data_IF_824556590276
#
_entry.id   IF_824556590276
#
_cell.length_a   1.000
_cell.length_b   1.000
_cell.length_c   1.000
_cell.angle_alpha   90.00
_cell.angle_beta   90.00
_cell.angle_gamma   90.00
#
_symmetry.space_group_name_H-M   'P 1'
#
loop_
_entity.id
_entity.type
_entity.pdbx_description
1 polymer ?
#
# COMPACT_ATOMS: atom_id res chain seq x y z
N UNK A 1 5.42 22.67 -8.19
CA UNK A 1 4.95 21.56 -8.09
C UNK A 1 5.88 20.57 -8.81
N UNK A 2 7.04 19.74 -8.05
CA UNK A 2 7.49 18.63 -8.66
C UNK A 2 6.84 17.54 -8.47
N UNK A 3 7.22 16.76 -10.03
CA UNK A 3 6.34 15.52 -10.03
C UNK A 3 7.02 14.36 -8.86
N UNK A 4 5.15 13.90 -8.78
CA UNK A 4 5.38 12.89 -7.67
C UNK A 4 5.32 11.36 -8.12
N UNK A 5 5.53 10.41 -7.13
CA UNK A 5 5.50 9.04 -8.01
C UNK A 5 4.48 8.47 -6.53
N UNK A 6 2.93 7.62 -7.36
CA UNK A 6 2.22 7.00 -6.49
C UNK A 6 2.17 5.50 -6.99
N UNK A 7 2.29 5.37 -5.40
CA UNK A 7 1.89 3.01 -5.17
C UNK A 7 0.89 3.05 -4.35
N UNK A 8 0.51 1.77 -4.89
CA UNK A 8 -0.58 0.98 -3.71
C UNK A 8 -0.10 -0.25 -3.47
N UNK A 9 -0.24 -0.86 -2.75
CA UNK A 9 -0.02 -2.26 -2.01
C UNK A 9 -1.29 -2.92 -1.10
N UNK A 10 -1.36 -3.76 -1.00
CA UNK A 10 -2.22 -4.15 0.24
C UNK A 10 -1.42 -3.96 1.92
N UNK A 11 -2.32 -4.00 2.67
CA UNK A 11 -2.34 -3.93 4.21
C UNK A 11 -1.15 -4.91 4.63
N UNK A 12 -1.17 -6.07 3.86
CA UNK A 12 -0.48 -7.39 4.53
C UNK A 12 1.00 -7.23 4.23
N UNK A 13 0.89 -6.57 3.07
CA UNK A 13 2.67 -6.99 2.47
C UNK A 13 3.26 -5.87 2.98
N UNK A 14 3.99 -6.63 4.31
CA UNK A 14 4.43 -5.92 5.26
C UNK A 14 5.98 -5.11 4.17
N UNK A 15 6.46 -6.38 3.89
CA UNK A 15 7.99 -6.82 3.21
C UNK A 15 7.90 -5.08 2.04
N UNK A 16 6.22 -5.13 1.74
CA UNK A 16 6.56 -3.97 0.36
C UNK A 16 6.68 -2.72 1.18
N UNK A 17 5.67 -2.27 1.83
CA UNK A 17 5.44 -1.61 3.08
C UNK A 17 6.95 -0.35 3.72
N UNK A 18 7.78 -1.87 4.02
CA UNK A 18 8.71 -1.65 4.66
C UNK A 18 9.80 -1.01 3.53
N UNK A 19 9.80 -2.00 2.02
CA UNK A 19 10.47 -1.05 0.90
C UNK A 19 10.24 0.11 1.05
N UNK A 20 8.91 0.50 0.59
CA UNK A 20 8.80 2.01 0.27
C UNK A 20 9.12 2.59 1.14
N UNK A 21 8.49 2.31 2.65
CA UNK A 21 9.17 3.79 3.23
C UNK A 21 10.78 3.57 3.69
N UNK A 22 11.64 2.65 3.53
CA UNK A 22 12.92 3.14 3.34
C UNK A 22 13.63 3.87 2.78
N UNK A 23 12.70 3.67 1.11
CA UNK A 23 12.76 4.67 -0.29
C UNK A 23 12.12 6.06 -0.30
N UNK A 24 11.48 6.07 1.34
CA UNK A 24 11.09 7.43 1.24
C UNK A 24 10.03 7.97 0.78
N UNK A 25 9.04 6.98 0.34
CA UNK A 25 7.48 7.49 -0.42
C UNK A 25 6.79 7.21 1.61
N UNK A 26 5.38 8.10 1.16
CA UNK A 26 5.03 8.11 2.41
C UNK A 26 3.59 7.70 2.17
N UNK A 27 2.90 7.04 3.72
CA UNK A 27 1.53 6.32 3.04
C UNK A 27 0.59 7.59 3.39
N UNK A 28 -0.05 7.93 2.15
CA UNK A 28 -1.13 9.00 2.00
C UNK A 28 -2.39 8.78 2.23
N UNK A 29 -2.86 7.38 1.98
CA UNK A 29 -4.35 6.88 2.40
C UNK A 29 -4.65 5.08 2.37
N UNK A 30 -5.33 4.99 3.19
CA UNK A 30 -5.90 3.58 3.59
C UNK A 30 -7.46 3.51 3.07
N UNK A 31 -7.45 2.75 2.12
CA UNK A 31 -9.17 2.20 1.55
C UNK A 31 -9.55 1.17 1.79
N UNK A 32 -10.07 1.35 2.90
CA UNK A 32 -10.75 0.45 4.06
C UNK A 32 -11.52 -0.32 3.41
N UNK A 33 -11.37 -2.25 3.07
CA UNK A 33 -11.69 -3.33 2.37
C UNK A 33 -12.11 -3.18 0.71
N UNK A 34 -11.36 -2.03 -0.27
CA UNK A 34 -10.91 -2.23 -1.34
C UNK A 34 -10.72 -3.58 -1.74
N UNK A 35 -9.86 -4.27 -1.15
CA UNK A 35 -8.94 -5.24 -2.31
C UNK A 35 -10.04 -6.71 -1.51
N UNK A 36 -10.30 -6.69 -0.33
CA UNK A 36 -11.71 -7.48 -0.27
C UNK A 36 -12.82 -7.67 -0.91
N UNK A 37 -12.97 -6.48 -1.61
CA UNK A 37 -14.35 -6.24 -1.93
C UNK A 37 -13.76 -6.91 -3.27
N UNK A 38 -13.37 -6.30 -4.23
CA UNK A 38 -12.61 -7.08 -5.35
C UNK A 38 -12.51 -8.50 -5.64
N UNK A 39 -11.91 -8.91 -4.35
CA UNK A 39 -11.62 -10.45 -4.32
C UNK A 39 -12.67 -11.12 -3.93
N UNK A 40 -14.24 -10.59 -3.38
CA UNK A 40 -15.25 -11.05 -2.85
C UNK A 40 -15.02 -11.35 -1.79
N UNK A 41 -13.80 -11.61 -0.96
CA UNK A 41 -13.48 -12.38 0.20
C UNK A 41 -11.81 -11.75 0.92
N UNK A 42 -12.11 -11.67 2.48
CA UNK A 42 -10.79 -11.59 2.56
C UNK A 42 -9.72 -12.88 2.41
N UNK A 43 -8.30 -12.67 1.73
CA UNK A 43 -7.55 -13.93 1.67
C UNK A 43 -6.57 -13.87 2.21
N UNK A 44 -5.73 -15.20 2.82
CA UNK A 44 -4.76 -15.35 3.51
C UNK A 44 -3.26 -14.18 2.70
N UNK A 45 -3.28 -13.22 2.94
CA UNK A 45 -1.81 -12.52 2.97
C UNK A 45 -0.74 -13.18 4.00
N UNK A 46 0.23 -11.85 3.17
CA UNK A 46 1.73 -12.79 3.96
C UNK A 46 1.84 -12.64 5.39
N UNK A 47 2.20 -13.37 5.94
CA UNK A 47 2.42 -13.82 7.96
C UNK A 47 1.25 -14.06 7.87
N UNK A 48 0.04 -14.44 7.30
CA UNK A 48 -1.49 -14.93 8.16
C UNK A 48 -2.07 -13.65 8.13
N UNK A 49 -2.18 -12.44 8.13
CA UNK A 49 -2.33 -11.35 7.75
C UNK A 49 -3.42 -11.23 6.46
N UNK A 50 -5.19 -10.98 6.58
CA UNK A 50 -5.85 -11.12 5.71
C UNK A 50 -5.82 -9.78 5.09
N UNK A 51 -5.80 -10.41 3.40
CA UNK A 51 -5.65 -8.91 2.50
C UNK A 51 -6.95 -8.46 2.59
N UNK A 52 -7.20 -6.83 2.94
CA UNK A 52 -8.38 -6.53 3.15
C UNK A 52 -8.24 -4.94 2.43
N UNK A 53 -7.37 -4.44 2.77
CA UNK A 53 -7.20 -2.78 2.51
C UNK A 53 -5.91 -2.44 0.97
N UNK A 54 -6.20 -0.96 0.49
CA UNK A 54 -5.44 -0.39 -0.28
C UNK A 54 -4.56 0.33 0.35
N UNK A 55 -3.11 -0.21 0.41
CA UNK A 55 -2.06 1.07 1.22
C UNK A 55 -2.09 2.18 0.06
N UNK A 56 -1.83 3.35 -0.25
CA UNK A 56 -1.62 4.17 -0.97
C UNK A 56 -0.56 5.18 -0.63
N UNK A 57 0.75 5.08 -1.12
CA UNK A 57 1.85 5.98 -0.94
C UNK A 57 2.34 6.85 -2.04
N UNK A 58 2.59 7.63 -1.49
CA UNK A 58 3.65 8.29 -2.47
C UNK A 58 5.25 9.08 -2.26
N UNK A 59 5.91 9.53 -3.47
CA UNK A 59 7.26 10.12 -3.30
C UNK A 59 7.03 10.98 -4.04
N UNK A 60 7.50 12.23 -3.47
CA UNK A 60 7.85 13.71 -4.41
C UNK A 60 9.27 13.61 -4.90
N UNK A 61 9.51 13.74 -6.10
CA UNK A 61 11.01 13.69 -6.74
C UNK A 61 11.36 15.13 -6.37
N UNK A 62 12.48 15.31 -5.63
CA UNK A 62 13.59 16.44 -5.44
C UNK A 62 14.15 16.15 -6.79
N UNK A 63 14.17 17.74 -7.65
CA UNK A 63 15.14 17.98 -8.81
C UNK A 63 15.99 18.74 -7.96
#
# INVERSE_FOLDING_TARGET
>A
DLARILVATTNDDLPALALYQRYGFRIIEIVTGRVAADHGAELVGFAGIPVRDEVRLEYHLSV
#
